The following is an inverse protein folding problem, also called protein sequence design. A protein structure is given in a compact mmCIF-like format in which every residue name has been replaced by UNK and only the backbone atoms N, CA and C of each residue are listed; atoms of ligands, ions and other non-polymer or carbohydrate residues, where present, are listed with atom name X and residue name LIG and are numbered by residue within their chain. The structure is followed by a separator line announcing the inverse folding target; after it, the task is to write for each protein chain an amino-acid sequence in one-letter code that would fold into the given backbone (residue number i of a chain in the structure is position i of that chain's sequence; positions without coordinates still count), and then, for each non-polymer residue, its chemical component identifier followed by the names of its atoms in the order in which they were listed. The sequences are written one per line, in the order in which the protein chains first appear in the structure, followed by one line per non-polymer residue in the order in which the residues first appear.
data_IF_413523378565
#
_entry.id   IF_413523378565
#
_cell.length_a   1.000
_cell.length_b   1.000
_cell.length_c   1.000
_cell.angle_alpha   90.00
_cell.angle_beta   90.00
_cell.angle_gamma   90.00
#
_symmetry.space_group_name_H-M   'P 1'
#
loop_
_entity.id
_entity.type
_entity.pdbx_description
1 polymer ?
#
# COMPACT_ATOMS: atom_id res chain seq x y z
N UNK A 1 11.74 -12.96 10.90
CA UNK A 1 10.91 -13.34 10.36
C UNK A 1 11.49 -13.98 8.82
N UNK A 2 11.94 -13.26 8.00
CA UNK A 2 12.11 -14.12 6.75
C UNK A 2 13.28 -14.83 6.86
N UNK A 3 14.17 -14.46 7.96
CA UNK A 3 15.56 -15.21 8.17
C UNK A 3 15.38 -16.75 9.12
N UNK A 4 14.21 -15.88 10.00
CA UNK A 4 13.93 -17.46 11.24
C UNK A 4 12.87 -17.81 11.06
N UNK A 5 11.77 -17.84 9.84
CA UNK A 5 10.72 -18.52 9.37
C UNK A 5 10.55 -18.41 7.90
N UNK A 6 11.33 -18.63 7.13
CA UNK A 6 11.49 -18.35 5.59
C UNK A 6 10.36 -18.95 5.20
N UNK A 7 9.97 -20.42 5.06
CA UNK A 7 8.80 -21.21 4.39
C UNK A 7 7.75 -20.45 5.10
N UNK A 8 7.54 -19.81 6.31
CA UNK A 8 6.34 -19.69 6.88
C UNK A 8 6.01 -17.80 5.71
N UNK A 9 7.20 -16.93 5.88
CA UNK A 9 7.03 -16.00 4.71
C UNK A 9 6.37 -15.77 3.66
N UNK A 10 7.27 -17.07 3.16
CA UNK A 10 7.21 -17.45 1.47
C UNK A 10 5.51 -18.02 1.80
N UNK A 11 5.13 -18.86 2.30
CA UNK A 11 3.77 -18.76 2.10
C UNK A 11 2.31 -17.81 2.10
N UNK A 12 3.15 -17.15 3.36
CA UNK A 12 2.14 -15.96 3.67
C UNK A 12 2.01 -14.91 2.33
N UNK A 13 3.48 -14.92 1.42
CA UNK A 13 3.71 -14.05 0.85
C UNK A 13 2.62 -14.40 -1.16
N UNK A 14 2.94 -15.87 -0.99
CA UNK A 14 2.38 -16.12 -1.92
C UNK A 14 0.77 -16.07 -2.03
N UNK A 15 0.21 -16.15 -0.36
CA UNK A 15 -1.22 -16.32 -0.77
C UNK A 15 -2.09 -15.43 -0.77
N UNK A 16 -2.71 -15.53 -1.85
CA UNK A 16 -4.01 -14.53 -2.10
C UNK A 16 -5.12 -14.21 -1.00
N UNK A 17 -4.64 -13.42 -0.08
CA UNK A 17 -5.59 -12.78 0.45
C UNK A 17 -6.96 -12.23 0.13
N UNK A 18 -8.27 -12.60 0.25
CA UNK A 18 -9.22 -12.29 0.02
C UNK A 18 -10.21 -12.15 0.94
N UNK A 19 -10.14 -12.55 1.95
CA UNK A 19 -10.34 -12.44 3.49
C UNK A 19 -9.43 -11.60 4.43
N UNK A 20 -9.94 -10.22 5.24
CA UNK A 20 -8.85 -9.64 6.06
C UNK A 20 -9.01 -10.18 7.46
N UNK A 21 -10.20 -11.26 7.74
CA UNK A 21 -10.02 -12.12 8.86
C UNK A 21 -9.16 -12.80 9.26
N UNK A 22 -8.58 -13.67 7.75
CA UNK A 22 -7.17 -14.04 8.11
C UNK A 22 -6.32 -14.11 8.33
N UNK A 23 -6.20 -12.53 8.25
CA UNK A 23 -4.97 -11.97 8.90
C UNK A 23 -4.94 -11.52 10.27
N UNK A 24 -6.50 -11.47 11.30
CA UNK A 24 -6.28 -12.13 12.72
C UNK A 24 -5.64 -12.86 12.90
N UNK A 25 -5.84 -14.53 12.20
CA UNK A 25 -5.32 -15.42 12.19
C UNK A 25 -3.85 -15.34 12.44
N UNK A 26 -2.60 -14.76 11.42
CA UNK A 26 -1.46 -14.60 10.75
C UNK A 26 -1.05 -13.68 11.92
N UNK A 27 -1.60 -12.68 12.05
CA UNK A 27 -1.11 -11.23 13.45
C UNK A 27 -0.21 -11.90 14.37
N UNK A 28 -0.56 -12.89 15.04
CA UNK A 28 -0.33 -13.44 16.12
C UNK A 28 1.30 -14.16 15.77
N UNK A 29 1.93 -14.47 14.90
CA UNK A 29 2.92 -14.66 14.48
C UNK A 29 4.21 -13.84 14.62
N UNK A 30 3.15 -12.59 13.79
CA UNK A 30 4.25 -11.17 13.99
C UNK A 30 4.07 -10.79 15.29
N UNK A 31 2.95 -10.87 16.00
CA UNK A 31 3.12 -9.85 17.43
C UNK A 31 3.94 -10.61 18.41
N UNK A 32 4.06 -11.66 18.41
CA UNK A 32 4.72 -12.64 19.82
C UNK A 32 5.92 -12.46 20.20
N UNK A 33 6.69 -12.39 18.97
CA UNK A 33 8.17 -11.84 19.32
C UNK A 33 8.17 -10.30 19.74
N UNK A 34 7.88 -9.79 19.15
CA UNK A 34 7.64 -7.77 19.20
C UNK A 34 7.02 -7.51 20.83
N UNK A 35 6.29 -8.64 21.20
CA UNK A 35 5.36 -7.74 22.49
C UNK A 35 6.30 -7.90 23.65
N UNK A 36 7.00 -8.12 24.20
CA UNK A 36 8.03 -8.13 25.00
C UNK A 36 8.81 -6.53 24.94
N UNK A 37 8.99 -6.56 23.62
CA UNK A 37 9.64 -4.71 23.57
C UNK A 37 8.60 -4.06 23.57
N UNK A 38 7.52 -3.95 22.62
CA UNK A 38 6.64 -3.10 22.66
C UNK A 38 5.88 -2.62 24.00
N UNK A 39 6.20 -4.10 24.86
CA UNK A 39 5.51 -3.57 26.36
C UNK A 39 6.16 -2.66 27.02
N UNK A 40 7.59 -3.15 27.27
CA UNK A 40 8.63 -2.39 27.77
C UNK A 40 9.22 -0.68 27.53
N UNK A 41 8.51 -0.78 26.00
CA UNK A 41 8.29 0.47 25.73
C UNK A 41 7.40 1.46 26.35
N UNK A 42 6.41 0.87 26.11
CA UNK A 42 5.17 1.35 26.53
C UNK A 42 5.00 1.35 28.07
N UNK A 43 5.75 0.88 29.35
CA UNK A 43 5.66 0.73 30.40
C UNK A 43 6.39 2.30 31.29
N UNK A 44 7.79 2.66 30.49
CA UNK A 44 8.32 3.24 30.52
C UNK A 44 7.76 5.01 30.03
N UNK A 45 7.46 5.01 28.64
CA UNK A 45 6.64 5.99 27.80
C UNK A 45 5.88 6.44 28.59
N UNK A 46 4.83 5.48 28.75
CA UNK A 46 3.44 5.95 29.59
C UNK A 46 2.40 6.58 28.34
N UNK A 47 2.32 5.86 27.22
CA UNK A 47 1.44 7.35 26.69
C UNK A 47 -0.37 7.24 26.90
N UNK A 48 -0.61 8.38 26.49
CA UNK A 48 -1.60 8.76 26.63
C UNK A 48 -3.34 7.94 26.08
N UNK A 49 -2.12 7.27 24.45
CA UNK A 49 -3.22 6.67 23.52
C UNK A 49 -1.94 5.85 22.76
N UNK A 50 -2.29 4.50 22.07
CA UNK A 50 -1.58 3.91 21.09
C UNK A 50 -2.15 3.56 20.00
N UNK A 51 -1.63 4.73 19.33
CA UNK A 51 -1.76 4.51 17.90
C UNK A 51 -0.79 3.17 16.88
N UNK A 52 -1.40 2.85 16.16
CA UNK A 52 -1.32 1.32 15.89
C UNK A 52 -1.41 1.05 14.62
N UNK A 53 -0.70 0.62 13.29
CA UNK A 53 -0.79 0.28 12.19
C UNK A 53 -1.79 -0.74 12.37
N UNK A 54 -2.60 -1.57 11.38
CA UNK A 54 -3.80 -2.50 11.46
C UNK A 54 -3.36 -4.13 11.09
N UNK A 55 -1.62 -3.71 10.61
CA UNK A 55 -1.18 -5.20 10.85
C UNK A 55 -0.63 -5.48 12.18
N UNK A 56 -0.22 -4.74 13.14
CA UNK A 56 0.48 -4.97 14.06
C UNK A 56 -0.79 -5.43 15.12
N UNK A 57 -0.51 -6.10 16.40
CA UNK A 57 -0.92 -6.43 16.81
C UNK A 57 -0.34 -5.90 18.75
N UNK A 58 0.38 -6.09 19.13
CA UNK A 58 1.14 -5.53 20.56
C UNK A 58 0.62 -4.48 20.80
N UNK A 59 -0.05 -3.37 20.19
CA UNK A 59 -0.77 -2.03 20.71
C UNK A 59 -1.43 -2.56 21.22
N UNK A 60 -2.87 -3.31 20.57
CA UNK A 60 -3.97 -4.00 21.30
C UNK A 60 -3.82 -4.25 23.25
N UNK A 61 -2.76 -5.28 23.09
CA UNK A 61 -2.67 -5.63 24.47
C UNK A 61 -1.80 -4.82 25.13
N UNK A 62 -1.04 -3.55 24.66
CA UNK A 62 -0.48 -2.84 25.32
C UNK A 62 -1.15 -1.66 25.93
N UNK A 63 -2.20 -1.61 24.64
CA UNK A 63 -3.40 -0.54 25.34
C UNK A 63 -4.50 -0.92 26.41
N UNK A 64 -5.08 -2.31 25.99
CA UNK A 64 -5.43 -2.65 27.13
C UNK A 64 -4.98 -3.10 28.55
N UNK A 65 -3.80 -3.04 28.59
CA UNK A 65 -3.33 -3.36 29.75
C UNK A 65 -2.65 -2.20 30.63
N UNK A 66 -2.48 -1.22 29.79
CA UNK A 66 -2.66 0.33 30.16
C UNK A 66 -3.58 1.36 30.65
N UNK A 67 -4.50 0.25 30.15
CA UNK A 67 -6.26 0.82 30.12
C UNK A 67 -6.25 2.03 29.46
N UNK A 68 -5.66 2.56 28.33
CA UNK A 68 -5.02 3.55 27.20
C UNK A 68 -6.33 3.84 26.07
N UNK A 69 -6.86 4.52 25.48
CA UNK A 69 -7.02 4.48 24.41
C UNK A 69 -6.53 3.43 23.44
N UNK A 70 -7.12 2.85 22.02
CA UNK A 70 -6.07 2.35 21.23
C UNK A 70 -7.02 3.48 19.70
N UNK A 71 -6.21 3.11 18.26
CA UNK A 71 -6.35 4.01 17.27
C UNK A 71 -5.98 3.07 16.20
N UNK A 72 -6.71 2.63 15.21
CA UNK A 72 -6.01 1.40 14.10
C UNK A 72 -5.84 2.40 13.03
N UNK A 73 -5.16 2.48 12.41
CA UNK A 73 -4.30 2.98 11.27
C UNK A 73 -4.64 2.76 10.18
N UNK A 74 -4.90 2.77 9.30
CA UNK A 74 -5.24 2.05 8.04
C UNK A 74 -4.09 2.32 7.02
N UNK A 75 -3.86 1.52 6.16
CA UNK A 75 -2.71 2.03 5.11
C UNK A 75 -2.95 2.06 3.45
N UNK A 76 -4.44 1.65 3.17
CA UNK A 76 -4.89 1.04 1.98
C UNK A 76 -6.41 0.80 1.59
N UNK A 77 -6.33 0.02 1.09
CA UNK A 77 -7.98 -0.91 1.22
C UNK A 77 -8.60 -1.83 1.52
N UNK A 78 -7.53 -2.08 2.47
CA UNK A 78 -8.12 -3.58 3.15
C UNK A 78 -8.87 -2.95 4.58
N UNK A 79 -9.52 -4.03 4.99
CA UNK A 79 -10.56 -3.49 6.13
C UNK A 79 -10.16 -4.26 7.19
N UNK A 80 -10.14 -3.70 8.31
CA UNK A 80 -10.10 -3.74 9.40
C UNK A 80 -11.31 -4.71 10.43
N UNK A 81 -12.85 -4.50 9.96
CA UNK A 81 -13.82 -5.44 10.23
C UNK A 81 -13.80 -7.11 10.79
N UNK A 82 -13.85 -7.38 12.14
CA UNK A 82 -13.50 -8.50 12.75
C UNK A 82 -11.86 -9.24 12.41
N UNK A 83 -10.90 -8.00 12.99
CA UNK A 83 -9.80 -8.48 12.71
C UNK A 83 -9.08 -8.35 13.61
N UNK A 84 -9.63 -7.87 14.80
CA UNK A 84 -9.45 -7.25 16.33
C UNK A 84 -10.12 -8.11 17.46
N UNK A 85 -11.17 -8.92 16.81
CA UNK A 85 -11.73 -9.81 17.40
C UNK A 85 -11.00 -11.50 16.81
N UNK A 86 -11.01 -11.54 15.72
CA UNK A 86 -9.94 -12.50 15.41
C UNK A 86 -8.57 -12.69 16.17
N UNK A 87 -7.98 -11.66 15.97
CA UNK A 87 -6.70 -11.53 17.00
C UNK A 87 -6.90 -11.56 18.56
N UNK A 88 -7.97 -11.02 19.00
CA UNK A 88 -8.39 -11.32 20.35
C UNK A 88 -8.44 -12.95 20.85
N UNK A 89 -8.73 -13.08 19.85
CA UNK A 89 -9.23 -14.74 20.06
C UNK A 89 -7.78 -15.75 20.09
N UNK A 90 -7.11 -15.33 18.83
CA UNK A 90 -5.46 -16.18 18.69
C UNK A 90 -4.35 -15.60 19.30
N UNK A 91 -4.82 -14.59 20.26
CA UNK A 91 -4.05 -13.95 21.42
C UNK A 91 -4.48 -14.07 23.11
N UNK A 92 -5.05 -15.08 22.71
CA UNK A 92 -6.62 -14.83 24.92
C UNK A 92 -5.00 -15.39 25.24
N UNK A 93 -4.18 -16.08 25.11
CA UNK A 93 -3.19 -16.63 26.53
C UNK A 93 -2.34 -15.20 26.91
N UNK A 94 -2.02 -14.49 25.72
CA UNK A 94 -1.46 -13.42 26.30
C UNK A 94 -1.84 -12.22 26.69
N UNK A 95 -2.98 -11.63 26.38
CA UNK A 95 -4.26 -10.82 27.29
C UNK A 95 -4.07 -11.40 28.64
N UNK A 96 -4.59 -12.82 28.53
CA UNK A 96 -4.26 -12.81 30.13
C UNK A 96 -3.22 -12.82 31.14
N UNK A 97 -2.31 -13.49 30.34
CA UNK A 97 -0.55 -13.15 30.73
C UNK A 97 -0.49 -11.70 31.17
N UNK A 98 -0.54 -10.80 30.85
CA UNK A 98 -0.77 -9.52 30.82
C UNK A 98 -1.71 -8.94 31.66
N UNK A 99 -2.91 -9.51 32.14
CA UNK A 99 -3.87 -9.12 32.36
C UNK A 99 -4.66 -7.61 32.02
N UNK A 100 -4.16 -7.99 30.59
CA UNK A 100 -5.29 -7.22 29.39
C UNK A 100 -6.39 -6.79 28.68
N UNK A 101 -7.76 -6.39 29.13
CA UNK A 101 -8.39 -6.91 27.95
C UNK A 101 -8.65 -5.88 26.82
N UNK A 102 -9.37 -5.82 26.21
CA UNK A 102 -9.73 -4.97 24.86
C UNK A 102 -9.90 -3.47 24.99
N UNK A 103 -8.80 -2.79 24.82
CA UNK A 103 -9.62 -1.41 24.87
C UNK A 103 -10.90 -0.64 25.05
N UNK A 104 -11.78 -0.58 25.67
CA UNK A 104 -13.01 0.17 25.81
C UNK A 104 -13.06 1.07 24.61
N UNK A 105 -11.88 2.20 24.75
CA UNK A 105 -12.05 3.38 23.58
C UNK A 105 -11.13 3.16 22.90
N UNK A 106 -11.65 2.55 21.23
CA UNK A 106 -11.33 2.53 20.05
C UNK A 106 -11.83 3.31 19.22
N UNK A 107 -11.17 3.92 18.25
CA UNK A 107 -10.92 4.27 17.18
C UNK A 107 -10.23 4.09 16.07
N UNK A 108 -10.76 4.32 14.19
CA UNK A 108 -10.03 3.76 12.76
C UNK A 108 -9.53 4.91 13.02
N UNK A 109 -8.43 5.07 11.63
CA UNK A 109 -8.48 6.12 10.75
C UNK A 109 -8.25 5.41 9.14
N UNK A 110 -8.69 5.81 8.30
CA UNK A 110 -8.80 5.54 7.20
C UNK A 110 -8.42 6.24 5.93
N UNK A 111 -7.63 5.54 5.54
CA UNK A 111 -7.14 6.46 4.43
C UNK A 111 -7.22 6.66 2.75
N UNK A 112 -8.18 4.82 2.99
CA UNK A 112 -8.59 4.97 1.69
C UNK A 112 -9.78 6.16 1.12
N UNK A 113 -9.74 6.25 0.11
CA UNK A 113 -11.32 7.28 -0.20
C UNK A 113 -12.76 6.94 -0.22
N UNK A 114 -13.70 6.97 0.64
CA UNK A 114 -15.17 6.65 0.53
C UNK A 114 -15.42 6.08 -0.95
N UNK A 115 -15.31 6.78 -2.06
CA UNK A 115 -15.49 6.32 -3.40
C UNK A 115 -15.36 4.93 -3.89
N UNK A 116 -13.77 4.53 -2.99
CA UNK A 116 -13.28 3.00 -3.35
C UNK A 116 -13.55 1.67 -2.47
N UNK A 117 -14.21 2.64 -1.27
CA UNK A 117 -14.83 1.39 -0.24
C UNK A 117 -15.80 0.31 -0.63
N UNK A 118 -15.71 -0.75 -0.56
CA UNK A 118 -17.06 -1.46 -0.09
C UNK A 118 -17.91 -1.24 0.95
N UNK A 119 -18.48 0.05 0.84
CA UNK A 119 -19.63 -0.03 2.17
C UNK A 119 -19.13 1.70 3.00
N UNK A 120 -19.44 1.59 3.78
CA UNK A 120 -19.34 2.82 4.97
C UNK A 120 -17.84 2.95 5.29
N UNK A 121 -16.92 4.23 5.37
CA UNK A 121 -15.62 4.60 6.55
C UNK A 121 -15.73 3.83 7.71
N UNK A 122 -14.61 2.56 8.18
CA UNK A 122 -14.47 2.48 9.14
C UNK A 122 -14.10 3.52 10.39
N UNK A 123 -13.64 4.50 10.07
CA UNK A 123 -13.82 5.22 11.31
C UNK A 123 -13.56 6.80 10.82
N UNK A 124 -12.60 7.49 11.18
CA UNK A 124 -12.56 9.11 11.06
C UNK A 124 -11.37 8.74 9.40
N UNK A 125 -12.24 9.11 8.10
CA UNK A 125 -11.46 9.74 7.19
C UNK A 125 -10.21 10.31 7.48
N UNK A 126 -8.88 10.43 6.49
CA UNK A 126 -7.59 10.82 7.00
C UNK A 126 -7.22 11.01 5.16
N UNK A 127 -7.07 12.57 4.78
CA UNK A 127 -6.16 11.85 3.81
C UNK A 127 -5.05 11.41 3.24
N UNK A 128 -4.91 10.71 2.39
CA UNK A 128 -3.77 10.20 2.32
C UNK A 128 -2.19 10.69 1.75
N UNK A 129 -1.24 11.25 2.03
CA UNK A 129 0.18 11.78 1.68
C UNK A 129 0.74 11.04 1.89
N UNK A 130 1.18 11.27 -0.13
CA UNK A 130 1.91 10.52 -0.12
C UNK A 130 3.60 10.90 -0.04
N UNK A 131 4.20 9.87 0.68
CA UNK A 131 5.67 9.58 1.37
C UNK A 131 6.68 8.68 0.50
N UNK A 132 7.66 8.69 -0.45
CA UNK A 132 8.10 7.81 -0.83
C UNK A 132 9.50 7.98 -0.57
N UNK A 133 9.87 8.57 0.71
CA UNK A 133 11.74 8.70 0.78
C UNK A 133 11.66 10.04 0.03
N UNK A 134 13.08 10.62 0.84
CA UNK A 134 13.43 11.38 0.10
C UNK A 134 14.68 11.16 -1.15
N UNK A 135 14.99 11.78 -2.23
CA UNK A 135 16.06 11.86 -2.93
C UNK A 135 16.50 13.03 -3.73
N UNK A 136 17.10 13.06 -4.52
CA UNK A 136 17.31 14.34 -5.61
C UNK A 136 16.65 13.42 -6.79
N UNK A 137 15.81 14.66 -7.33
CA UNK A 137 15.04 14.56 -8.18
C UNK A 137 16.08 14.49 -9.58
N UNK A 138 16.50 13.55 -10.41
CA UNK A 138 17.14 13.31 -11.55
C UNK A 138 16.35 14.49 -12.62
N UNK A 139 17.60 15.18 -13.29
CA UNK A 139 17.08 16.36 -14.02
C UNK A 139 16.09 16.06 -15.89
N UNK A 140 16.69 14.34 -15.78
CA UNK A 140 15.48 14.06 -16.80
C UNK A 140 13.98 13.90 -16.50
N UNK A 141 13.65 14.19 -15.30
CA UNK A 141 12.39 13.96 -15.12
C UNK A 141 11.35 15.51 -14.99
N UNK A 142 12.33 16.34 -15.24
CA UNK A 142 12.25 17.61 -15.76
C UNK A 142 11.70 17.99 -17.07
N UNK A 143 12.13 17.11 -18.00
CA UNK A 143 11.83 16.61 -19.74
C UNK A 143 10.86 15.94 -19.71
N UNK A 144 9.64 17.12 -20.33
CA UNK A 144 8.21 16.22 -20.60
C UNK A 144 8.46 16.37 -22.32
N UNK A 145 8.32 15.15 -23.12
CA UNK A 145 9.10 14.61 -24.33
C UNK A 145 7.03 15.37 -24.22
N UNK A 146 7.07 14.78 -26.29
CA UNK A 146 5.65 14.85 -26.78
C UNK A 146 5.09 13.98 -26.68
N UNK A 147 5.44 12.40 -25.91
CA UNK A 147 5.19 11.49 -26.00
C UNK A 147 4.63 11.04 -24.29
N UNK A 148 3.29 10.59 -23.99
CA UNK A 148 3.07 9.82 -22.67
C UNK A 148 3.83 9.19 -21.63
N UNK A 149 4.67 9.68 -20.70
CA UNK A 149 5.26 8.67 -19.67
C UNK A 149 4.26 7.70 -18.88
N UNK A 150 4.94 6.41 -18.91
CA UNK A 150 4.44 5.46 -18.04
C UNK A 150 5.44 5.03 -17.12
N UNK A 151 4.99 4.93 -15.50
CA UNK A 151 5.86 4.93 -14.76
C UNK A 151 5.99 3.41 -14.81
N UNK A 152 6.92 2.75 -14.23
CA UNK A 152 6.74 1.05 -13.85
C UNK A 152 7.41 1.01 -12.76
N UNK A 153 6.90 0.21 -11.58
CA UNK A 153 7.46 -0.22 -10.32
C UNK A 153 6.63 -1.56 -9.84
N UNK A 154 8.17 -2.25 -9.21
CA UNK A 154 7.66 -3.54 -8.68
C UNK A 154 7.61 -2.78 -7.08
N UNK A 155 7.71 -1.94 -6.77
CA UNK A 155 8.01 -1.66 -5.16
C UNK A 155 9.31 -2.67 -4.81
N UNK A 156 9.64 -2.49 -3.31
CA UNK A 156 10.82 -2.84 -2.91
C UNK A 156 10.81 -4.40 -2.38
N UNK A 157 9.71 -5.20 -2.42
CA UNK A 157 9.57 -6.74 -2.04
C UNK A 157 9.44 -7.37 -3.30
N UNK A 158 8.39 -7.36 -4.12
CA UNK A 158 7.80 -7.73 -5.31
C UNK A 158 9.45 -8.58 -5.84
N UNK A 159 10.13 -7.84 -6.33
CA UNK A 159 11.15 -8.49 -7.32
C UNK A 159 11.80 -9.22 -6.46
N UNK A 160 12.61 -9.37 -4.81
CA UNK A 160 13.09 -10.06 -4.33
C UNK A 160 12.50 -11.45 -4.17
N UNK A 161 10.90 -11.75 -4.59
CA UNK A 161 10.46 -12.72 -4.33
C UNK A 161 9.60 -13.49 -5.77
N UNK A 162 9.46 -12.60 -6.68
CA UNK A 162 8.64 -13.69 -7.73
C UNK A 162 9.47 -13.02 -8.97
N UNK A 163 10.17 -12.79 -9.00
CA UNK A 163 11.43 -12.21 -9.87
C UNK A 163 11.02 -10.88 -11.12
N UNK A 164 11.75 -10.81 -12.17
CA UNK A 164 11.28 -9.65 -13.40
C UNK A 164 10.10 -9.82 -14.59
N UNK A 165 9.40 -10.67 -13.84
CA UNK A 165 8.79 -11.21 -15.32
C UNK A 165 7.49 -10.25 -15.95
N UNK A 166 7.16 -9.54 -15.36
CA UNK A 166 6.11 -8.18 -14.72
C UNK A 166 6.75 -7.72 -16.50
N UNK A 167 7.94 -6.67 -15.52
CA UNK A 167 9.28 -6.15 -16.14
C UNK A 167 9.29 -6.55 -17.61
N UNK A 168 10.09 -8.12 -17.62
CA UNK A 168 10.13 -8.40 -19.15
C UNK A 168 9.37 -8.20 -20.17
N UNK A 169 7.47 -8.88 -20.01
CA UNK A 169 6.66 -8.42 -20.67
C UNK A 169 6.21 -6.93 -21.13
N UNK A 170 6.68 -5.88 -19.99
CA UNK A 170 6.50 -4.57 -20.34
C UNK A 170 7.33 -4.19 -21.52
N UNK A 171 8.89 -4.58 -20.95
CA UNK A 171 9.73 -4.39 -22.16
C UNK A 171 9.62 -4.84 -23.40
N UNK A 172 8.95 -5.91 -23.59
CA UNK A 172 8.33 -6.89 -24.91
C UNK A 172 7.33 -5.64 -25.68
N UNK A 173 6.61 -5.02 -24.93
CA UNK A 173 4.97 -4.63 -25.06
C UNK A 173 5.65 -3.19 -25.22
N UNK A 174 6.59 -2.76 -24.80
CA UNK A 174 7.06 -1.51 -24.86
C UNK A 174 7.41 -0.51 -26.30
N UNK A 175 7.86 -1.58 -27.66
CA UNK A 175 8.12 -1.27 -28.87
C UNK A 175 6.52 -0.93 -29.97
N UNK A 176 5.53 -1.29 -29.30
CA UNK A 176 4.13 -1.60 -29.84
C UNK A 176 3.47 -0.01 -29.41
N UNK A 177 4.16 0.53 -28.18
CA UNK A 177 3.10 1.72 -27.22
C UNK A 177 4.04 2.98 -27.80
N UNK A 178 3.30 4.20 -28.32
CA UNK A 178 4.00 5.13 -28.41
C UNK A 178 3.85 5.98 -27.00
N UNK A 179 4.86 5.34 -26.12
CA UNK A 179 4.77 6.33 -24.87
C UNK A 179 6.49 5.96 -24.66
N UNK A 180 6.85 6.87 -23.06
CA UNK A 180 8.29 6.33 -23.13
C UNK A 180 7.95 5.98 -21.88
N UNK A 181 8.57 4.82 -21.42
CA UNK A 181 8.62 3.94 -20.32
C UNK A 181 10.04 4.22 -19.09
N UNK A 182 9.67 4.49 -18.13
CA UNK A 182 10.74 4.21 -17.04
C UNK A 182 10.31 3.49 -15.96
N UNK A 183 11.11 2.65 -16.04
CA UNK A 183 11.59 1.69 -14.88
C UNK A 183 12.39 1.96 -13.74
N UNK A 184 11.35 2.18 -12.67
CA UNK A 184 11.44 2.65 -11.21
C UNK A 184 11.80 0.93 -10.23
N UNK A 185 12.83 0.52 -11.09
CA UNK A 185 12.81 -0.60 -9.62
C UNK A 185 14.34 -0.82 -8.58
N UNK A 186 14.15 0.34 -8.10
CA UNK A 186 15.06 0.11 -6.95
C UNK A 186 16.61 -0.06 -7.18
N UNK A 187 17.92 0.49 -6.43
CA UNK A 187 19.12 0.20 -6.92
C UNK A 187 19.80 -1.23 -7.05
N UNK A 188 18.66 -2.15 -5.99
CA UNK A 188 18.85 -3.58 -5.62
C UNK A 188 18.60 -4.77 -7.01
N UNK A 189 17.85 -3.90 -7.92
CA UNK A 189 17.69 -4.94 -9.05
C UNK A 189 18.64 -4.42 -10.33
N UNK A 190 19.12 -6.55 -10.16
CA UNK A 190 19.73 -6.05 -11.55
C UNK A 190 19.12 -6.01 -12.56
N UNK A 191 19.72 -4.78 -13.51
CA UNK A 191 18.97 -4.75 -15.07
C UNK A 191 19.60 -5.16 -15.94
N UNK A 192 20.93 -5.52 -15.46
CA UNK A 192 21.64 -6.27 -16.72
C UNK A 192 21.34 -7.45 -17.07
N UNK A 193 20.70 -8.40 -16.38
CA UNK A 193 19.26 -9.17 -16.67
C UNK A 193 18.49 -8.98 -17.77
N UNK A 194 18.20 -7.75 -18.04
CA UNK A 194 17.03 -7.76 -18.69
C UNK A 194 17.88 -7.69 -20.26
N UNK A 195 18.87 -7.62 -20.72
CA UNK A 195 19.41 -6.88 -21.69
C UNK A 195 19.06 -6.11 -22.31
N UNK A 196 19.25 -5.93 -23.81
CA UNK A 196 19.24 -4.79 -24.50
C UNK A 196 17.50 -3.59 -24.70
N UNK A 197 17.73 -2.94 -23.52
CA UNK A 197 16.10 -1.88 -23.61
C UNK A 197 15.86 -1.46 -24.81
N UNK A 198 14.72 -1.50 -25.47
CA UNK A 198 13.58 -0.69 -26.45
C UNK A 198 14.20 0.43 -25.94
N UNK A 199 14.52 1.74 -26.99
CA UNK A 199 14.76 3.46 -27.51
C UNK A 199 13.94 4.00 -26.43
N UNK A 200 12.68 3.79 -26.23
CA UNK A 200 11.26 4.14 -25.39
C UNK A 200 11.50 3.83 -24.06
N UNK A 201 12.29 2.97 -23.29
CA UNK A 201 12.57 2.19 -22.02
C UNK A 201 13.41 2.69 -21.70
N UNK A 202 13.51 3.58 -20.62
CA UNK A 202 14.47 3.86 -19.60
C UNK A 202 14.64 3.43 -18.22
N UNK A 203 15.80 2.81 -17.74
CA UNK A 203 16.02 2.11 -16.95
C UNK A 203 16.53 3.19 -15.82
N UNK A 204 15.88 3.81 -14.42
CA UNK A 204 15.66 5.23 -13.88
C UNK A 204 16.53 4.34 -12.25
N UNK A 205 16.98 2.98 -11.81
CA UNK A 205 17.24 2.97 -10.53
C UNK A 205 15.96 3.66 -9.41
N UNK A 206 16.88 4.31 -8.44
CA UNK A 206 15.66 4.72 -7.22
C UNK A 206 15.19 6.69 -7.74
N UNK A 207 14.01 6.59 -7.86
CA UNK A 207 13.29 7.80 -8.19
C UNK A 207 12.02 8.15 -7.01
N UNK A 208 12.17 8.98 -6.67
CA UNK A 208 11.18 9.26 -5.54
C UNK A 208 9.46 8.83 -6.27
N UNK A 209 8.58 8.36 -6.07
CA UNK A 209 7.65 7.79 -7.03
C UNK A 209 6.69 8.51 -6.92
N UNK A 210 6.69 9.78 -5.84
CA UNK A 210 5.61 10.94 -5.98
C UNK A 210 5.82 12.03 -7.29
N UNK A 211 7.24 12.29 -7.47
CA UNK A 211 8.18 13.27 -8.42
C UNK A 211 8.00 12.80 -9.99
N UNK A 212 8.12 11.18 -10.38
CA UNK A 212 7.75 10.31 -11.35
C UNK A 212 6.13 10.50 -11.83
N UNK A 213 6.05 10.44 -10.63
CA UNK A 213 3.89 10.28 -11.15
C UNK A 213 3.52 11.29 -11.41
N UNK A 214 4.13 12.73 -10.80
CA UNK A 214 3.97 13.74 -11.75
C UNK A 214 3.71 14.15 -12.69
N UNK A 215 4.64 13.51 -13.38
CA UNK A 215 5.06 13.65 -15.18
C UNK A 215 4.33 12.37 -15.39
N UNK A 216 3.93 11.37 -15.22
CA UNK A 216 3.61 10.29 -15.81
C UNK A 216 2.01 10.34 -15.93
N UNK A 217 1.63 9.79 -16.84
CA UNK A 217 0.01 9.42 -17.64
C UNK A 217 -0.32 8.74 -17.28
N UNK A 218 0.46 7.05 -16.82
CA UNK A 218 -0.22 5.78 -16.36
C UNK A 218 1.22 5.48 -15.30
N UNK A 219 0.69 4.49 -14.09
CA UNK A 219 1.85 3.59 -13.37
C UNK A 219 1.31 2.38 -13.65
N UNK A 220 2.15 1.41 -13.91
CA UNK A 220 2.20 -0.07 -14.14
C UNK A 220 2.95 -0.67 -12.50
N UNK A 221 2.27 -1.05 -11.94
CA UNK A 221 2.93 -2.26 -10.44
C UNK A 221 1.77 -3.46 -10.30
N UNK A 222 2.68 -3.79 -8.92
CA UNK A 222 2.13 -5.24 -8.33
C UNK A 222 1.26 -5.40 -7.65
N UNK A 223 0.37 -3.77 -7.32
CA UNK A 223 -0.74 -3.78 -6.29
C UNK A 223 -0.22 -3.59 -5.27
N UNK A 224 0.57 -2.93 -4.54
CA UNK A 224 1.39 -3.18 -2.78
C UNK A 224 0.36 -1.53 -2.73
N UNK A 225 0.04 -1.54 -1.37
CA UNK A 225 -0.91 -0.51 -0.69
C UNK A 225 -0.20 1.03 -1.11
N UNK A 226 0.83 1.24 -0.76
CA UNK A 226 1.07 2.51 -1.29
C UNK A 226 1.50 2.48 -2.58
N UNK A 227 1.91 1.54 -3.01
CA UNK A 227 2.45 2.24 -4.69
C UNK A 227 0.40 2.22 -5.18
N UNK A 228 -0.47 1.96 -4.69
CA UNK A 228 -1.65 1.92 -5.18
C UNK A 228 -2.22 3.43 -5.00
N UNK A 229 -2.02 3.78 -3.50
CA UNK A 229 -2.59 4.74 -2.83
C UNK A 229 -1.66 6.24 -3.35
N UNK A 230 -0.44 6.33 -3.85
CA UNK A 230 0.43 7.49 -4.25
C UNK A 230 -0.55 8.05 -5.97
N UNK A 231 -0.85 7.12 -6.92
CA UNK A 231 -1.26 7.44 -8.44
C UNK A 231 -3.00 7.88 -7.94
N UNK A 232 -3.69 7.40 -6.52
CA UNK A 232 -5.05 7.73 -6.99
C UNK A 232 -4.31 9.69 -6.05
N UNK A 233 -3.92 9.94 -5.07
CA UNK A 233 -3.91 11.27 -4.83
C UNK A 233 -2.84 11.89 -5.71
N UNK A 234 -2.11 11.61 -6.87
CA UNK A 234 -1.90 12.52 -8.00
C UNK A 234 -3.16 12.44 -9.08
N UNK A 235 -3.89 11.43 -9.52
CA UNK A 235 -5.14 11.50 -10.13
C UNK A 235 -4.44 10.76 -11.31
N UNK A 236 -3.41 9.91 -11.35
CA UNK A 236 -2.59 9.30 -11.88
C UNK A 236 -3.25 7.71 -12.53
N UNK A 237 -3.77 7.40 -13.90
CA UNK A 237 -4.46 5.85 -13.79
C UNK A 237 -3.44 4.71 -13.85
N UNK A 238 -3.95 3.94 -13.08
CA UNK A 238 -3.60 2.80 -13.12
C UNK A 238 -3.46 1.11 -13.73
N UNK A 239 -2.44 0.58 -14.03
CA UNK A 239 -2.61 -1.16 -14.57
C UNK A 239 -1.99 -1.93 -13.30
N UNK A 240 -2.97 -2.33 -12.86
CA UNK A 240 -2.14 -3.60 -11.85
C UNK A 240 -2.27 -5.19 -11.86
N UNK A 241 -1.12 -5.52 -11.93
CA UNK A 241 -0.68 -6.86 -12.04
C UNK A 241 -0.39 -7.89 -10.68
N UNK A 242 -1.33 -7.85 -9.49
CA UNK A 242 -1.05 -8.26 -8.28
C UNK A 242 -0.51 -9.38 -7.87
N UNK A 243 0.70 -9.99 -7.52
CA UNK A 243 1.06 -10.74 -6.53
C UNK A 243 1.18 -11.06 -5.35
N UNK A 244 0.32 -12.04 -4.87
CA UNK A 244 0.22 -12.43 -3.07
C UNK A 244 -0.46 -11.11 -2.31
N UNK A 245 -0.45 -11.64 -0.69
CA UNK A 245 -0.83 -10.88 0.17
C UNK A 245 -1.78 -9.53 0.00
N UNK A 246 -1.93 -8.43 0.04
CA UNK A 246 -3.36 -8.01 0.16
C UNK A 246 -3.38 -7.31 -1.43
N UNK A 247 -2.39 -7.25 -2.37
CA UNK A 247 -2.59 -6.55 -3.75
C UNK A 247 -3.49 -6.89 -4.21
N UNK A 248 -4.28 -8.03 -4.42
CA UNK A 248 -5.23 -8.59 -5.08
C UNK A 248 -6.55 -7.58 -4.36
N UNK A 249 -6.75 -7.37 -3.23
CA UNK A 249 -7.55 -6.29 -2.87
C UNK A 249 -7.83 -4.65 -3.32
N UNK A 250 -6.10 -4.67 -3.51
CA UNK A 250 -5.95 -2.76 -3.92
C UNK A 250 -6.40 -3.30 -4.97
N UNK A 251 -5.90 -4.40 -5.78
CA UNK A 251 -6.38 -4.46 -7.66
C UNK A 251 -7.94 -4.14 -8.15
N UNK A 252 -8.29 -5.03 -7.10
CA UNK A 252 -9.91 -4.73 -7.17
C UNK A 252 -10.49 -4.05 -7.22
N UNK A 253 -9.78 -2.62 -6.11
CA UNK A 253 -10.21 -1.75 -5.58
C UNK A 253 -10.30 -0.25 -6.90
N UNK A 254 -9.01 -0.61 -7.37
CA UNK A 254 -8.57 0.09 -8.74
C UNK A 254 -9.38 -0.10 -9.51
N UNK A 255 -9.50 -1.42 -10.50
CA UNK A 255 -10.43 -1.96 -11.57
C UNK A 255 -11.99 -1.66 -11.37
N UNK A 256 -12.50 -1.62 -9.62
CA UNK A 256 -13.99 -1.47 -9.55
C UNK A 256 -14.17 -0.18 -9.56
N UNK A 257 -13.49 0.82 -9.25
CA UNK A 257 -13.69 2.78 -9.31
C UNK A 257 -13.60 2.93 -10.78
N UNK A 258 -12.64 2.26 -11.13
CA UNK A 258 -12.70 2.74 -12.69
C UNK A 258 -11.23 3.66 -12.94
N UNK A 259 -10.27 3.56 -11.73
CA UNK A 259 -9.09 4.13 -12.14
C UNK A 259 -7.98 3.45 -12.91
N UNK A 260 -8.37 2.47 -13.36
CA UNK A 260 -7.39 1.60 -13.77
C UNK A 260 -7.87 0.32 -14.00
N UNK A 261 -6.77 -0.60 -14.47
CA UNK A 261 -7.36 -2.16 -14.86
C UNK A 261 -6.50 -2.99 -13.69
N UNK A 262 -6.74 -4.24 -13.49
CA UNK A 262 -6.04 -5.26 -12.72
C UNK A 262 -6.35 -6.63 -13.68
N UNK A 263 -4.94 -7.20 -14.35
CA UNK A 263 -4.63 -8.32 -15.07
C UNK A 263 -3.91 -9.05 -14.52
N UNK A 264 -3.73 -10.51 -15.24
CA UNK A 264 -2.98 -11.44 -14.83
C UNK A 264 -1.71 -10.98 -15.65
N UNK A 265 -0.50 -11.74 -14.92
CA UNK A 265 1.01 -11.20 -15.77
C UNK A 265 1.02 -11.33 -16.99
N UNK A 266 0.35 -12.76 -17.42
CA UNK A 266 0.41 -13.59 -18.71
C UNK A 266 -0.12 -12.20 -19.69
N UNK A 267 -1.46 -11.37 -19.01
CA UNK A 267 -2.13 -10.28 -19.83
C UNK A 267 -1.42 -8.85 -20.14
N UNK A 268 -0.63 -8.95 -19.62
CA UNK A 268 0.75 -7.85 -19.75
C UNK A 268 1.01 -7.30 -21.04
N UNK A 269 0.59 -6.38 -21.59
CA UNK A 269 0.78 -6.36 -23.12
C UNK A 269 0.50 -5.22 -23.67
N UNK A 270 0.91 -4.81 -24.84
CA UNK A 270 0.85 -3.38 -25.59
C UNK A 270 -1.16 -2.96 -25.54
N UNK A 271 -1.80 -4.34 -26.10
CA UNK A 271 -3.37 -3.14 -25.87
C UNK A 271 -3.80 -3.48 -24.77
N UNK A 272 -3.45 -3.44 -23.75
CA UNK A 272 -3.91 -3.34 -22.54
C UNK A 272 -3.17 -2.10 -22.25
N UNK A 273 -2.14 -1.24 -22.36
CA UNK A 273 -1.57 -0.26 -21.73
C UNK A 273 -1.80 0.78 -22.78
N UNK A 274 -2.15 0.17 -24.54
CA UNK A 274 -2.74 1.85 -24.77
C UNK A 274 -4.36 1.81 -24.88
N UNK A 275 -4.86 0.55 -24.50
CA UNK A 275 -6.50 1.07 -23.86
C UNK A 275 -6.41 1.99 -22.72
N UNK A 276 -5.21 2.06 -21.66
CA UNK A 276 -5.26 2.86 -20.36
C UNK A 276 -4.79 4.77 -21.26
N UNK A 277 -3.62 4.70 -21.98
CA UNK A 277 -3.53 5.60 -22.33
C UNK A 277 -4.58 6.50 -23.25
N UNK A 278 -5.60 5.45 -23.80
CA UNK A 278 -6.23 6.26 -24.98
C UNK A 278 -7.91 6.34 -24.58
N UNK A 279 -8.02 5.40 -23.68
CA UNK A 279 -9.32 5.86 -23.06
C UNK A 279 -9.33 6.84 -21.94
N UNK A 280 -9.81 8.23 -22.26
CA UNK A 280 -9.76 9.46 -21.38
C UNK A 280 -10.76 8.91 -19.92
N UNK A 281 -11.69 8.02 -20.30
CA UNK A 281 -12.59 7.35 -18.99
C UNK A 281 -11.72 7.72 -17.43
N UNK A 282 -10.42 6.95 -17.81
CA UNK A 282 -9.44 6.52 -16.47
C UNK A 282 -8.78 7.56 -16.04
N UNK A 283 -8.81 8.38 -16.90
CA UNK A 283 -8.03 9.57 -16.45
C UNK A 283 -9.03 10.31 -15.71
N UNK A 284 -9.92 10.95 -16.12
CA UNK A 284 -11.04 11.23 -15.65
C UNK A 284 -11.64 11.27 -14.15
N UNK A 285 -11.98 9.69 -14.61
CA UNK A 285 -11.77 9.08 -13.41
C UNK A 285 -10.66 9.09 -12.11
N UNK A 286 -9.62 8.78 -12.12
CA UNK A 286 -8.44 9.19 -11.62
C UNK A 286 -8.20 11.00 -11.14
N UNK A 287 -8.65 11.74 -11.42
CA UNK A 287 -8.51 12.89 -11.28
C UNK A 287 -9.72 13.05 -10.29
N UNK A 288 -11.16 12.51 -10.40
CA UNK A 288 -12.50 12.91 -9.27
C UNK A 288 -11.69 11.99 -8.18
N UNK A 289 -11.08 11.22 -7.94
CA UNK A 289 -10.65 10.29 -6.75
C UNK A 289 -9.23 11.08 -6.48
N UNK A 290 -8.41 11.50 -7.30
CA UNK A 290 -7.78 12.79 -6.57
C UNK A 290 -8.22 13.89 -6.01
N UNK A 291 -9.52 14.36 -6.53
CA UNK A 291 -10.14 15.59 -5.99
C UNK A 291 -10.84 15.02 -5.17
N UNK A 292 -11.41 14.10 -4.73
CA UNK A 292 -12.29 12.95 -3.22
C UNK A 292 -10.91 13.46 -2.10
N UNK A 293 -9.77 12.64 -2.37
CA UNK A 293 -8.63 12.63 -1.77
C UNK A 293 -8.16 13.73 -1.00
N UNK A 294 -7.87 15.09 -1.72
CA UNK A 294 -7.49 16.65 -1.25
C UNK A 294 -8.94 16.98 -0.39
N UNK A 295 -9.70 16.37 -0.19
CA UNK A 295 -11.13 16.99 0.18
C UNK A 295 -11.29 16.61 1.65
N UNK A 296 -10.62 15.17 2.03
CA UNK A 296 -10.21 14.35 2.82
C UNK A 296 -10.08 15.49 4.04
N UNK A 297 -10.04 15.34 5.40
CA UNK A 297 -9.70 15.89 6.22
C UNK A 297 -7.89 15.51 6.27
N UNK A 298 -7.10 16.59 6.86
CA UNK A 298 -5.59 16.30 6.91
C UNK A 298 -5.41 15.40 8.00
N UNK A 299 -3.88 15.13 8.10
CA UNK A 299 -3.65 14.49 9.07
C UNK A 299 -3.38 15.54 10.52
N UNK A 300 -3.32 16.80 10.11
CA UNK A 300 -3.24 17.41 11.24
C UNK A 300 -4.53 17.83 12.12
N UNK A 301 -5.57 17.12 11.12
CA UNK A 301 -6.52 17.93 11.63
C UNK A 301 -7.53 16.19 12.58
N UNK A 302 -6.70 15.29 11.94
CA UNK A 302 -6.89 13.90 12.40
C UNK A 302 -6.07 14.05 13.69
N UNK A 303 -5.04 14.60 13.86
CA UNK A 303 -4.66 14.76 14.71
C UNK A 303 -5.13 15.36 16.01
N UNK A 304 -5.76 16.56 15.70
CA UNK A 304 -6.43 17.48 16.88
C UNK A 304 -7.43 16.51 16.99
N UNK A 305 -8.13 15.50 16.63
CA UNK A 305 -9.36 14.72 16.88
C UNK A 305 -8.81 13.90 17.54
N UNK A 306 -7.75 13.47 17.23
CA UNK A 306 -6.92 12.54 18.60
C UNK A 306 -6.80 12.63 19.52
N UNK A 307 -6.33 13.80 19.70
CA UNK A 307 -6.05 14.65 21.19
C UNK A 307 -7.56 14.88 22.09
N UNK A 308 -8.62 15.24 21.33
CA UNK A 308 -10.10 15.42 21.68
C UNK A 308 -9.92 13.77 21.95
N UNK A 309 -10.36 12.94 20.87
CA UNK A 309 -10.73 11.42 21.31
C UNK A 309 -9.89 10.96 22.94
N UNK A 310 -8.71 11.25 23.27
CA UNK A 310 -7.93 11.09 24.35
C UNK A 310 -8.54 11.79 25.59
N UNK A 311 -8.95 12.90 25.45
CA UNK A 311 -9.83 13.69 26.80
C UNK A 311 -10.42 13.62 27.08
N UNK A 312 -11.82 12.63 26.43
CA UNK A 312 -12.97 12.36 26.56
C UNK A 312 -14.21 12.42 25.80
#
# INVERSE_FOLDING_TARGET
MREEHPEQFAEFAARRVTDVREMGRFLPTLTRPLLPGTMAVAERFRPDVVVQGVLGGSGLIVAGKLGVPWVGHGFGFVRSEGVVEAFREHMAAEFEQHGAELPERRAYVDVAPPSMLAGEPEGWSMRYVPYNGGGVEPSWLAETGDRPRVAVTLGTVAPKMNGLGPVERIIAAAPDVDAEFVLALGDQVDLDGLGTLPPNVRAAGWVPLNSLLATSSLLIHHGGAGTAMTPLALGVPQLVAPSGADRYINAAAVHSRGVGLQVEEEELDARVINQLLDEEKYRVTAAEVAAEIAAMPSPAEVAARLVDFVRG
#
